data_IF_768963747433
#
_entry.id   IF_768963747433
#
_cell.length_a   1.000
_cell.length_b   1.000
_cell.length_c   1.000
_cell.angle_alpha   90.00
_cell.angle_beta   90.00
_cell.angle_gamma   90.00
#
_symmetry.space_group_name_H-M   'P 1'
#
loop_
_entity.id
_entity.type
_entity.pdbx_description
1 polymer ?
#
# COMPACT_ATOMS: atom_id res chain seq x y z
N UNK A 1 23.45 -15.70 -3.97
CA UNK A 1 21.70 -15.44 -3.66
C UNK A 1 20.88 -15.38 -4.75
N UNK A 2 19.98 -15.61 -5.00
CA UNK A 2 19.05 -15.65 -6.54
C UNK A 2 18.07 -14.88 -6.15
N UNK A 3 17.61 -13.96 -6.82
CA UNK A 3 16.25 -13.38 -6.44
C UNK A 3 15.46 -13.10 -7.63
N UNK A 4 14.43 -13.73 -7.61
CA UNK A 4 13.16 -13.83 -8.84
C UNK A 4 12.02 -12.85 -8.26
N UNK A 5 11.61 -12.33 -9.50
CA UNK A 5 10.30 -11.44 -9.34
C UNK A 5 10.50 -10.17 -10.27
N UNK A 6 9.64 -9.52 -9.69
CA UNK A 6 9.30 -8.23 -11.42
C UNK A 6 10.14 -7.14 -10.19
N UNK A 7 11.42 -6.28 -10.50
CA UNK A 7 11.87 -5.01 -9.79
C UNK A 7 10.79 -3.75 -10.05
N UNK A 8 10.81 -3.77 -8.91
CA UNK A 8 10.13 -1.91 -9.16
C UNK A 8 11.05 -0.94 -8.82
N UNK A 9 10.38 0.02 -9.44
CA UNK A 9 11.35 1.07 -9.53
C UNK A 9 11.91 1.64 -8.22
N UNK A 10 13.10 2.02 -8.80
CA UNK A 10 13.85 3.15 -7.27
C UNK A 10 13.75 4.28 -7.08
N UNK A 11 13.62 4.72 -5.99
CA UNK A 11 13.46 6.61 -5.68
C UNK A 11 14.70 7.27 -5.70
N UNK A 12 15.75 7.87 -6.41
CA UNK A 12 17.58 8.03 -6.25
C UNK A 12 17.58 8.88 -4.97
N UNK A 13 18.48 8.16 -4.09
CA UNK A 13 19.04 8.98 -2.75
C UNK A 13 19.20 10.37 -3.15
N UNK A 14 20.06 11.27 -4.06
CA UNK A 14 19.97 12.40 -4.07
C UNK A 14 18.72 13.23 -3.92
N UNK A 15 17.57 12.70 -4.52
CA UNK A 15 16.33 13.12 -4.75
C UNK A 15 15.87 13.02 -2.99
N UNK A 16 15.86 11.99 -2.50
CA UNK A 16 15.39 12.15 -0.90
C UNK A 16 16.24 12.97 -0.20
N UNK A 17 17.72 13.51 -0.34
CA UNK A 17 18.47 13.13 0.30
C UNK A 17 18.47 15.27 0.29
N UNK A 18 18.45 15.82 -1.25
CA UNK A 18 18.56 17.10 -1.56
C UNK A 18 17.43 17.62 -1.90
N UNK A 19 16.46 17.03 -2.18
CA UNK A 19 14.85 17.70 -2.16
C UNK A 19 13.68 16.82 -1.42
N UNK A 20 14.10 16.51 -0.36
CA UNK A 20 13.10 15.18 0.39
C UNK A 20 11.58 16.16 0.60
N UNK A 21 11.93 17.70 1.08
CA UNK A 21 10.98 18.56 1.45
C UNK A 21 9.98 18.85 -0.05
N UNK A 22 10.48 18.75 -1.25
CA UNK A 22 9.85 19.27 -2.50
C UNK A 22 9.30 17.80 -3.25
N UNK A 23 9.90 16.63 -2.81
CA UNK A 23 8.95 15.50 -3.00
C UNK A 23 7.87 15.38 -2.32
N UNK A 24 8.51 15.10 -0.58
CA UNK A 24 7.32 15.04 0.24
C UNK A 24 5.77 16.22 0.24
N UNK A 25 6.18 17.02 -0.46
CA UNK A 25 4.94 17.85 -0.81
C UNK A 25 4.29 17.19 -2.13
N UNK A 26 4.66 16.91 -2.90
CA UNK A 26 4.59 16.85 -4.43
C UNK A 26 3.89 15.35 -4.03
N UNK A 27 4.31 14.24 -3.74
CA UNK A 27 3.59 12.85 -2.81
C UNK A 27 2.29 13.45 -1.80
N UNK A 28 2.75 14.33 -1.22
CA UNK A 28 1.77 14.48 -0.13
C UNK A 28 0.54 15.61 -0.46
N UNK A 29 0.74 16.70 -1.30
CA UNK A 29 -0.39 17.34 -1.70
C UNK A 29 -0.84 17.46 -3.22
N UNK A 30 -0.01 16.50 -4.16
CA UNK A 30 0.01 16.84 -5.70
C UNK A 30 -1.17 15.10 -6.15
N UNK A 31 -0.16 14.11 -5.32
CA UNK A 31 -0.89 12.63 -5.73
C UNK A 31 -1.63 12.55 -4.50
N UNK A 32 -2.82 12.71 -4.94
CA UNK A 32 -4.18 13.01 -4.23
C UNK A 32 -5.27 12.84 -5.23
N UNK A 33 -6.50 12.26 -4.57
CA UNK A 33 -7.86 11.42 -5.43
C UNK A 33 -8.64 13.18 -6.18
N UNK A 34 -7.82 14.71 -5.01
CA UNK A 34 -8.43 15.28 -5.81
C UNK A 34 -7.93 16.29 -7.24
N UNK A 35 -6.57 15.68 -8.08
CA UNK A 35 -5.84 16.48 -8.22
C UNK A 35 -6.30 15.33 -10.46
N UNK A 36 -6.04 15.63 -11.24
CA UNK A 36 -6.34 14.62 -12.25
C UNK A 36 -5.44 13.59 -12.10
N UNK A 37 -3.94 14.13 -12.04
CA UNK A 37 -2.61 13.23 -11.68
C UNK A 37 -2.43 12.43 -10.96
N UNK A 38 -3.11 12.64 -9.45
CA UNK A 38 -3.42 11.77 -8.33
C UNK A 38 -4.48 10.23 -8.82
N UNK A 39 -5.34 10.87 -9.41
CA UNK A 39 -6.47 9.88 -9.91
C UNK A 39 -5.77 8.91 -10.99
N UNK A 40 -5.10 9.56 -11.80
CA UNK A 40 -4.18 8.76 -12.62
C UNK A 40 -3.24 7.32 -11.73
N UNK A 41 -2.83 8.21 -11.42
CA UNK A 41 -2.04 7.40 -10.37
C UNK A 41 -2.54 6.08 -9.33
N UNK A 42 -3.55 6.67 -8.80
CA UNK A 42 -4.27 6.14 -8.24
C UNK A 42 -4.70 4.53 -8.51
N UNK A 43 -5.51 4.66 -10.15
CA UNK A 43 -6.16 3.72 -10.86
C UNK A 43 -4.94 2.31 -11.22
N UNK A 44 -3.77 2.63 -10.73
CA UNK A 44 -2.88 2.09 -11.16
C UNK A 44 -1.98 1.49 -10.18
N UNK A 45 -1.65 1.79 -9.11
CA UNK A 45 -1.29 1.59 -8.16
C UNK A 45 -0.98 0.50 -7.06
N UNK A 46 -2.18 -0.39 -7.58
CA UNK A 46 -2.34 -2.22 -6.74
C UNK A 46 -1.42 -2.73 -7.70
N UNK A 47 -1.01 -2.60 -9.06
CA UNK A 47 -0.25 -3.14 -10.45
C UNK A 47 1.19 -3.45 -10.34
N UNK A 48 2.03 -2.90 -9.19
CA UNK A 48 2.85 -2.93 -9.21
C UNK A 48 3.38 -2.66 -7.98
N UNK A 49 4.45 -3.15 -6.69
CA UNK A 49 4.78 -2.78 -5.74
C UNK A 49 5.29 -1.56 -5.66
N UNK A 50 4.79 -1.12 -4.00
CA UNK A 50 5.96 0.41 -4.02
C UNK A 50 7.44 0.33 -4.19
N UNK A 51 7.48 2.01 -4.58
CA UNK A 51 8.98 2.06 -5.43
C UNK A 51 10.17 1.51 -3.96
N UNK A 52 11.28 1.14 -4.50
CA UNK A 52 12.35 0.67 -3.53
C UNK A 52 12.78 2.03 -3.12
N UNK A 53 13.14 2.06 -2.02
CA UNK A 53 13.77 3.16 -1.01
C UNK A 53 15.04 2.52 -0.47
N UNK A 54 16.30 3.57 -0.42
CA UNK A 54 17.38 3.40 0.03
C UNK A 54 18.01 2.17 -0.41
N UNK A 55 17.54 1.22 -1.08
CA UNK A 55 17.69 -0.45 -1.86
C UNK A 55 17.92 -0.29 -2.94
N UNK A 56 19.23 0.51 -4.07
CA UNK A 56 19.07 0.33 -5.15
C UNK A 56 19.42 -1.18 -6.32
N UNK A 57 18.99 -1.43 -7.37
CA UNK A 57 18.92 -2.52 -7.82
C UNK A 57 21.00 -2.37 -8.09
N UNK A 58 21.74 -1.25 -8.31
CA UNK A 58 22.94 -1.56 -8.35
C UNK A 58 23.91 -2.01 -6.98
N UNK A 59 22.87 -1.59 -5.29
CA UNK A 59 23.52 -2.29 -4.29
C UNK A 59 23.31 -3.96 -4.40
N UNK A 60 22.37 -4.37 -5.33
CA UNK A 60 21.81 -5.55 -5.41
C UNK A 60 23.10 -6.17 -6.45
N UNK A 61 23.53 -5.53 -7.35
CA UNK A 61 24.74 -6.10 -8.59
C UNK A 61 25.89 -5.67 -7.64
N UNK A 62 26.17 -5.26 -6.32
CA UNK A 62 27.37 -4.95 -6.21
C UNK A 62 27.66 -6.01 -4.85
N UNK A 63 26.35 -6.60 -4.58
CA UNK A 63 26.49 -7.70 -3.68
C UNK A 63 26.00 -9.19 -4.08
N UNK A 64 26.47 -9.07 -5.79
CA UNK A 64 26.53 -10.33 -6.20
C UNK A 64 25.71 -11.02 -6.21
N UNK A 65 24.12 -9.92 -5.98
CA UNK A 65 22.71 -11.04 -6.31
C UNK A 65 22.47 -11.27 -8.02
N UNK A 66 22.33 -12.56 -7.87
CA UNK A 66 21.84 -13.05 -9.57
C UNK A 66 20.48 -12.98 -9.30
N UNK A 67 19.79 -12.39 -10.58
CA UNK A 67 18.65 -12.37 -10.92
C UNK A 67 18.12 -13.39 -11.85
N UNK A 68 16.93 -14.05 -11.86
CA UNK A 68 16.86 -15.18 -12.20
C UNK A 68 14.94 -15.02 -12.59
N UNK A 69 14.76 -15.55 -13.78
CA UNK A 69 13.67 -15.50 -14.38
C UNK A 69 12.77 -15.74 -12.72
N UNK A 70 11.04 -15.67 -13.40
CA UNK A 70 10.03 -15.75 -12.21
C UNK A 70 9.89 -17.12 -12.03
N UNK A 71 9.65 -17.98 -10.92
CA UNK A 71 9.45 -18.99 -9.98
C UNK A 71 8.10 -20.04 -10.87
N UNK A 72 8.21 -20.92 -11.54
CA UNK A 72 7.48 -21.31 -12.24
C UNK A 72 6.50 -22.26 -11.02
N UNK A 73 7.46 -23.01 -10.56
CA UNK A 73 6.96 -23.78 -9.78
C UNK A 73 8.04 -24.90 -8.60
N UNK A 74 8.04 -25.91 -8.56
CA UNK A 74 9.03 -26.69 -7.79
C UNK A 74 8.92 -28.18 -8.69
N UNK A 75 9.91 -28.73 -8.84
CA UNK A 75 10.91 -29.81 -9.04
C UNK A 75 11.93 -30.50 -8.11
N UNK A 76 11.54 -31.97 -7.63
CA UNK A 76 12.16 -32.45 -7.24
C UNK A 76 12.94 -31.57 -5.63
N UNK A 77 11.76 -30.97 -5.06
CA UNK A 77 11.86 -30.32 -4.10
C UNK A 77 12.31 -28.86 -3.62
N UNK A 78 13.12 -28.84 -5.34
CA UNK A 78 13.81 -27.41 -5.83
C UNK A 78 13.24 -26.59 -6.80
N UNK A 79 13.14 -25.20 -6.13
CA UNK A 79 12.51 -24.10 -7.02
C UNK A 79 13.29 -24.55 -8.62
N UNK A 80 11.96 -24.40 -9.68
CA UNK A 80 11.85 -24.39 -11.16
C UNK A 80 11.45 -22.41 -11.56
N UNK A 81 12.38 -22.59 -12.29
CA UNK A 81 12.12 -20.96 -12.91
C UNK A 81 11.97 -21.15 -14.68
N UNK A 82 10.86 -19.77 -14.85
CA UNK A 82 10.19 -20.05 -16.39
C UNK A 82 12.04 -20.40 -17.43
N UNK A 83 11.23 -21.43 -18.10
CA UNK A 83 12.24 -22.12 -18.70
C UNK A 83 13.57 -22.80 -18.38
N UNK A 84 13.55 -23.22 -17.18
CA UNK A 84 14.94 -23.65 -16.66
C UNK A 84 14.61 -24.78 -15.86
N UNK A 85 15.90 -25.75 -15.60
CA UNK A 85 15.74 -26.96 -14.81
C UNK A 85 15.67 -26.19 -12.94
N UNK A 86 15.52 -27.73 -12.37
CA UNK A 86 15.56 -27.24 -10.86
C UNK A 86 16.66 -26.66 -10.58
N UNK A 87 16.72 -25.62 -9.12
CA UNK A 87 18.31 -25.26 -8.93
C UNK A 87 17.76 -25.59 -7.45
N UNK A 88 19.07 -26.17 -7.29
CA UNK A 88 19.59 -26.29 -5.83
C UNK A 88 19.85 -24.80 -5.17
N UNK A 89 18.38 -25.02 -4.09
CA UNK A 89 18.75 -23.91 -2.97
C UNK A 89 18.26 -24.61 -1.73
N UNK A 90 19.01 -24.44 -0.40
CA UNK A 90 18.93 -24.30 1.19
C UNK A 90 17.84 -23.97 1.51
N UNK A 91 17.73 -22.38 0.70
CA UNK A 91 16.78 -21.33 1.43
C UNK A 91 15.68 -20.77 0.61
N UNK A 92 14.55 -20.48 1.03
CA UNK A 92 13.84 -19.96 0.31
C UNK A 92 13.06 -18.40 1.23
N UNK A 93 13.00 -17.72 0.42
CA UNK A 93 12.43 -16.35 1.45
C UNK A 93 11.34 -15.52 1.27
N UNK A 94 10.13 -15.74 1.03
CA UNK A 94 9.18 -15.00 0.46
C UNK A 94 9.16 -13.22 0.82
N UNK A 95 9.28 -12.42 0.47
CA UNK A 95 9.09 -11.35 0.07
C UNK A 95 8.19 -10.80 -0.65
N UNK A 96 7.20 -11.58 -1.00
CA UNK A 96 5.64 -10.69 -1.79
C UNK A 96 5.41 -10.48 -1.67
N UNK A 97 5.25 -10.00 -0.55
CA UNK A 97 3.76 -7.90 0.39
C UNK A 97 3.07 -9.15 1.41
N UNK A 98 2.00 -8.86 1.32
CA UNK A 98 1.14 -9.29 2.23
C UNK A 98 -0.73 -8.60 1.37
N UNK A 99 -1.75 -9.08 1.89
CA UNK A 99 -3.37 -8.75 2.06
C UNK A 99 -4.20 -8.48 2.85
N UNK A 100 -5.00 -7.69 3.05
CA UNK A 100 -5.56 -7.29 3.98
C UNK A 100 -6.94 -8.58 4.29
N UNK A 101 -6.58 -9.14 5.25
CA UNK A 101 -7.78 -10.09 5.56
C UNK A 101 -8.82 -9.56 6.21
N UNK A 102 -9.94 -9.38 5.56
CA UNK A 102 -11.52 -8.93 6.07
C UNK A 102 -12.87 -10.09 5.87
N UNK A 103 -12.06 -10.26 5.95
CA UNK A 103 -13.29 -12.38 5.67
C UNK A 103 -14.25 -12.15 7.02
N UNK A 104 -13.70 -11.46 8.22
CA UNK A 104 -14.62 -11.59 9.23
C UNK A 104 -15.47 -10.43 9.70
N UNK A 105 -15.77 -9.30 8.50
CA UNK A 105 -16.80 -8.14 8.66
C UNK A 105 -17.75 -8.78 6.99
N UNK A 106 -18.91 -9.58 7.56
CA UNK A 106 -19.70 -9.79 6.45
C UNK A 106 -20.08 -8.70 5.59
N UNK A 107 -20.54 -9.28 4.53
CA UNK A 107 -21.34 -8.33 3.47
C UNK A 107 -20.22 -7.13 3.04
N UNK A 108 -19.14 -6.90 3.14
CA UNK A 108 -17.78 -6.59 2.88
C UNK A 108 -17.81 -6.35 1.35
N UNK A 109 -18.17 -5.49 0.64
CA UNK A 109 -17.81 -5.06 -0.82
C UNK A 109 -15.99 -5.03 -0.90
N UNK A 110 -15.21 -6.13 -2.08
CA UNK A 110 -13.91 -5.83 -2.18
C UNK A 110 -14.06 -5.05 -3.57
N UNK A 111 -12.51 -4.73 -3.22
CA UNK A 111 -12.26 -4.08 -4.87
C UNK A 111 -11.20 -5.34 -5.26
N UNK A 112 -10.42 -5.23 -6.70
CA UNK A 112 -10.06 -6.17 -7.51
C UNK A 112 -9.07 -6.70 -6.63
N UNK A 113 -8.29 -5.32 -5.82
CA UNK A 113 -6.99 -5.16 -5.26
C UNK A 113 -7.11 -6.32 -3.68
N UNK A 114 -8.33 -6.71 -3.40
CA UNK A 114 -8.60 -7.44 -2.01
C UNK A 114 -8.97 -6.09 -0.95
N UNK A 115 -8.75 -4.69 -1.12
CA UNK A 115 -9.10 -3.83 -0.20
C UNK A 115 -10.51 -3.46 -0.50
N UNK A 116 -11.21 -2.95 0.60
CA UNK A 116 -12.46 -2.31 0.70
C UNK A 116 -12.81 -1.36 -0.35
N UNK A 117 -13.84 -1.51 -0.63
CA UNK A 117 -14.79 0.27 -1.64
C UNK A 117 -15.35 0.73 -0.62
N UNK A 118 -14.18 1.80 -0.57
CA UNK A 118 -14.48 3.08 0.26
C UNK A 118 -14.74 4.54 -0.23
N UNK A 119 -15.69 5.22 -0.11
CA UNK A 119 -15.37 7.12 -0.20
C UNK A 119 -14.83 7.46 0.75
N UNK A 120 -13.11 7.98 0.67
CA UNK A 120 -12.39 8.32 1.76
C UNK A 120 -12.25 7.79 3.07
N UNK A 121 -12.22 6.06 3.18
CA UNK A 121 -12.83 5.36 3.88
C UNK A 121 -13.62 4.95 4.59
N UNK A 122 -15.34 6.02 4.25
CA UNK A 122 -16.42 5.47 4.49
C UNK A 122 -16.80 4.37 3.73
N UNK A 123 -17.75 3.18 4.19
CA UNK A 123 -18.15 2.35 3.42
C UNK A 123 -20.04 2.61 2.96
N UNK A 124 -19.47 2.04 1.31
CA UNK A 124 -20.85 2.78 0.86
C UNK A 124 -21.71 1.34 1.59
N UNK A 125 -23.20 2.14 1.66
CA UNK A 125 -24.49 0.50 2.44
C UNK A 125 -23.65 0.11 3.71
N UNK A 126 -22.97 0.60 4.19
CA UNK A 126 -22.58 0.03 5.85
C UNK A 126 -22.82 1.58 6.57
N UNK A 127 -23.51 2.10 7.11
CA UNK A 127 -23.59 3.30 8.04
C UNK A 127 -22.78 2.90 9.26
N UNK A 128 -21.31 3.71 9.78
CA UNK A 128 -20.64 3.58 10.98
C UNK A 128 -19.36 2.52 11.16
N UNK A 129 -19.17 1.93 9.39
CA UNK A 129 -17.72 1.46 9.21
C UNK A 129 -17.32 2.51 8.38
N UNK A 130 -16.05 2.21 9.34
CA UNK A 130 -14.75 3.35 7.89
C UNK A 130 -13.69 2.64 7.84
N UNK A 131 -12.82 2.70 7.19
CA UNK A 131 -11.14 2.44 7.19
C UNK A 131 -10.32 3.74 6.92
N UNK A 132 -8.97 3.60 7.83
CA UNK A 132 -7.78 4.59 7.20
C UNK A 132 -6.86 4.12 7.75
N UNK A 133 -5.91 4.74 6.96
CA UNK A 133 -4.48 4.53 6.03
C UNK A 133 -4.69 3.22 4.95
N UNK A 134 -5.33 3.26 4.18
CA UNK A 134 -5.66 2.39 3.07
C UNK A 134 -4.90 3.18 2.13
N UNK A 135 -3.94 2.13 1.27
CA UNK A 135 -3.10 2.57 -0.26
C UNK A 135 -4.11 3.45 -0.58
N UNK A 136 -3.66 4.45 -0.73
CA UNK A 136 -4.18 5.64 -1.79
C UNK A 136 -5.61 6.06 -1.35
N UNK A 137 -5.91 6.25 0.27
CA UNK A 137 -7.45 6.29 0.30
C UNK A 137 -7.74 8.14 0.54
N UNK A 138 -6.88 8.89 0.38
CA UNK A 138 -7.05 9.87 -0.20
C UNK A 138 -6.05 10.35 -0.95
N UNK A 139 -4.50 9.50 -0.55
CA UNK A 139 -3.30 10.32 -1.53
C UNK A 139 -2.38 9.40 -1.28
N UNK A 140 -1.53 9.64 -1.93
CA UNK A 140 -0.25 8.25 -2.54
C UNK A 140 0.19 7.95 -0.63
N UNK A 141 0.26 9.27 0.40
CA UNK A 141 0.96 8.90 1.48
C UNK A 141 -0.17 8.48 2.26
N UNK A 142 -1.21 8.23 1.91
CA UNK A 142 -2.38 7.83 3.30
C UNK A 142 -2.09 6.54 3.90
N UNK A 143 -1.07 6.05 3.36
CA UNK A 143 -0.96 4.43 4.01
C UNK A 143 0.99 4.48 4.96
N UNK A 144 0.90 6.06 5.06
CA UNK A 144 2.56 6.30 5.67
C UNK A 144 1.82 6.74 6.93
N UNK A 145 2.65 6.40 7.90
CA UNK A 145 2.61 7.30 9.46
C UNK A 145 3.01 9.18 9.30
N UNK A 146 3.76 9.83 8.40
CA UNK A 146 3.65 10.82 7.79
C UNK A 146 2.30 11.76 6.73
N UNK A 147 1.22 10.88 6.89
CA UNK A 147 0.19 11.61 6.08
C UNK A 147 -0.68 10.23 6.49
N UNK A 148 -1.10 9.70 7.12
CA UNK A 148 -2.37 9.09 7.11
C UNK A 148 -3.25 9.94 8.61
N UNK A 149 -2.89 10.80 8.99
CA UNK A 149 -3.35 11.74 10.08
C UNK A 149 -4.32 12.96 9.35
N UNK A 150 -4.50 13.18 7.83
CA UNK A 150 -5.48 13.39 7.05
C UNK A 150 -6.63 12.80 7.51
N UNK A 151 -6.43 11.64 6.77
CA UNK A 151 -7.49 10.23 6.74
C UNK A 151 -7.77 10.08 7.63
N UNK A 152 -7.35 10.03 8.78
CA UNK A 152 -7.96 9.68 10.17
C UNK A 152 -8.96 10.79 10.47
N UNK A 153 -8.55 12.42 10.99
CA UNK A 153 -8.96 13.70 10.50
C UNK A 153 -10.60 13.53 10.29
N UNK A 154 -10.07 13.22 8.81
CA UNK A 154 -11.31 13.21 7.90
C UNK A 154 -12.27 12.08 8.22
N UNK A 155 -11.77 10.82 9.16
CA UNK A 155 -13.45 9.79 9.25
C UNK A 155 -13.48 9.88 10.58
N UNK A 156 -12.97 10.50 11.84
CA UNK A 156 -13.09 11.43 12.96
C UNK A 156 -14.60 12.27 12.55
N UNK A 157 -13.80 13.32 11.75
CA UNK A 157 -15.20 14.37 11.62
C UNK A 157 -16.46 13.29 11.27
N UNK A 158 -16.46 12.49 10.14
CA UNK A 158 -17.79 11.95 9.68
C UNK A 158 -18.43 10.95 10.94
N UNK A 159 -17.31 10.35 11.95
CA UNK A 159 -18.09 9.90 13.10
C UNK A 159 -18.54 10.36 13.68
N UNK A 160 -17.87 12.01 14.72
CA UNK A 160 -18.52 13.11 15.05
C UNK A 160 -19.76 13.41 14.40
N UNK A 161 -20.20 13.50 13.13
CA UNK A 161 -20.87 14.04 12.44
C UNK A 161 -22.62 13.12 12.57
N UNK A 162 -22.06 11.68 12.93
CA UNK A 162 -23.51 10.72 13.17
C UNK A 162 -23.42 10.88 14.52
N UNK A 163 -22.68 11.06 15.60
CA UNK A 163 -23.04 11.19 16.95
C UNK A 163 -24.01 11.35 17.18
N UNK A 164 -24.98 11.18 17.83
CA UNK A 164 -26.32 12.03 18.59
C UNK A 164 -25.76 13.32 19.17
N UNK A 165 -25.98 14.23 18.96
CA UNK A 165 -25.77 15.42 19.64
C UNK A 165 -26.02 15.23 21.10
N UNK A 166 -24.99 15.07 22.31
CA UNK A 166 -24.65 14.84 23.30
C UNK A 166 -26.12 15.39 24.31
N UNK A 167 -26.86 14.34 24.19
CA UNK A 167 -28.38 14.60 25.54
C UNK A 167 -27.92 15.60 26.86
N UNK A 168 -27.93 17.16 26.40
CA UNK A 168 -27.59 17.89 27.66
C UNK A 168 -28.68 17.37 28.84
N UNK A 169 -27.77 16.96 29.72
CA UNK A 169 -28.27 16.36 31.28
C UNK A 169 -28.59 17.42 31.90
N UNK A 170 -30.09 17.84 31.50
CA UNK A 170 -30.51 18.32 32.66
C UNK A 170 -30.93 17.77 33.55
N UNK A 171 -29.96 17.78 34.47
CA UNK A 171 -30.57 17.43 36.01
C UNK A 171 -30.75 18.92 36.92
N UNK A 172 -31.41 18.99 36.90
CA UNK A 172 -32.74 19.83 38.22
C UNK A 172 -32.76 18.64 38.84
N UNK A 173 -32.53 18.36 40.25
CA UNK A 173 -33.44 19.07 41.07
C UNK A 173 -31.95 18.64 42.17
#
# INVERSE_FOLDING_TARGET
>A
MLLSGRLTPHIPDPLLRYAGEAYWRFIHSVLTLGTPVGRKVAANFHERGAPLIRISPADLDRAGVVRVPRLAGTGDGQPTFDGGDPVGVRTVIWATGYRPNLDWIDGLKLAASGWPETERGAVPGTPGLYFVGMPFQYALTSGLIGGVDRDAAYVVDQVVQRLPAAVSSSGGV
#
